data_IF_624568995862
#
_entry.id   IF_624568995862
#
_cell.length_a   1.000
_cell.length_b   1.000
_cell.length_c   1.000
_cell.angle_alpha   90.00
_cell.angle_beta   90.00
_cell.angle_gamma   90.00
#
_symmetry.space_group_name_H-M   'P 1'
#
loop_
_entity.id
_entity.type
_entity.pdbx_description
1 polymer ?
#
# COMPACT_ATOMS: atom_id res chain seq x y z
N UNK A 1 -20.72 -27.47 -16.22
CA UNK A 1 -20.01 -26.38 -16.87
C UNK A 1 -19.47 -25.87 -15.47
N UNK A 2 -18.11 -26.06 -15.29
CA UNK A 2 -17.65 -25.67 -13.99
C UNK A 2 -17.02 -24.65 -14.40
N UNK A 3 -17.93 -23.14 -14.37
CA UNK A 3 -17.29 -21.77 -14.49
C UNK A 3 -15.96 -21.46 -13.41
N UNK A 4 -14.72 -21.57 -13.73
CA UNK A 4 -13.48 -20.65 -12.57
C UNK A 4 -13.93 -19.61 -12.81
N UNK A 5 -13.86 -18.86 -11.58
CA UNK A 5 -14.31 -17.57 -11.36
C UNK A 5 -13.38 -17.03 -11.10
N UNK A 6 -12.32 -16.17 -11.77
CA UNK A 6 -11.29 -15.11 -11.95
C UNK A 6 -11.51 -14.10 -11.02
N UNK A 7 -11.01 -14.23 -9.46
CA UNK A 7 -10.61 -12.82 -8.69
C UNK A 7 -9.78 -12.08 -9.26
N UNK A 8 -9.83 -11.02 -9.17
CA UNK A 8 -8.94 -9.58 -9.26
C UNK A 8 -8.35 -9.03 -7.84
N UNK A 9 -7.43 -9.06 -7.01
CA UNK A 9 -7.64 -8.45 -6.22
C UNK A 9 -7.13 -6.77 -6.68
N UNK A 10 -7.58 -5.92 -5.58
CA UNK A 10 -7.36 -4.86 -5.67
C UNK A 10 -6.75 -3.95 -4.49
N UNK A 11 -5.25 -3.05 -4.85
CA UNK A 11 -4.82 -2.40 -3.34
C UNK A 11 -5.74 -1.03 -3.82
N UNK A 12 -6.06 -0.85 -2.75
CA UNK A 12 -6.34 1.13 -2.86
C UNK A 12 -5.65 1.68 -2.14
N UNK A 13 -4.31 2.66 -3.11
CA UNK A 13 -2.91 2.67 -2.90
C UNK A 13 -3.23 4.68 -2.62
N UNK A 14 -4.02 5.04 -1.79
CA UNK A 14 -3.94 6.84 -1.62
C UNK A 14 -4.23 6.93 -0.32
N UNK A 15 -4.48 8.35 -0.05
CA UNK A 15 -4.57 9.09 0.85
C UNK A 15 -3.35 10.17 1.38
N UNK A 16 -3.23 11.19 1.83
CA UNK A 16 -2.47 11.65 1.98
C UNK A 16 -1.34 11.56 3.21
N UNK A 17 -1.33 11.18 3.99
CA UNK A 17 -0.78 10.45 5.52
C UNK A 17 -0.28 11.56 5.87
N UNK A 18 -1.27 12.85 6.47
CA UNK A 18 -0.75 14.15 7.11
C UNK A 18 -0.35 13.68 8.59
N UNK A 19 -1.34 13.07 9.10
CA UNK A 19 -0.56 12.29 10.48
C UNK A 19 0.83 11.83 10.33
N UNK A 20 1.41 11.56 9.56
CA UNK A 20 2.92 10.82 9.72
C UNK A 20 4.05 12.36 8.86
N UNK A 21 3.52 13.56 9.02
CA UNK A 21 4.42 14.24 8.96
C UNK A 21 5.40 14.41 10.03
N UNK A 22 6.68 14.22 9.66
CA UNK A 22 6.95 15.18 8.57
C UNK A 22 7.65 14.02 7.27
N UNK A 23 7.16 12.43 7.85
CA UNK A 23 7.80 11.92 6.42
C UNK A 23 6.50 11.72 5.99
N UNK A 24 5.57 11.60 5.93
CA UNK A 24 4.28 11.64 4.98
C UNK A 24 4.57 13.40 4.24
N UNK A 25 4.51 13.30 3.08
CA UNK A 25 4.68 14.65 1.97
C UNK A 25 3.81 14.44 0.48
N UNK A 26 3.53 15.53 -0.12
CA UNK A 26 3.05 15.32 -1.59
C UNK A 26 4.07 14.86 -2.14
N UNK A 27 5.57 14.69 -2.42
CA UNK A 27 6.49 14.20 -2.31
C UNK A 27 7.21 12.74 -1.95
N UNK A 28 6.36 12.78 -1.11
CA UNK A 28 6.91 11.66 -0.34
C UNK A 28 5.63 10.35 -0.10
N UNK A 29 4.84 10.01 -0.27
CA UNK A 29 3.20 9.47 0.11
C UNK A 29 3.67 8.15 1.19
N UNK A 30 2.81 7.70 2.01
CA UNK A 30 2.98 6.94 3.10
C UNK A 30 3.32 5.74 2.57
N UNK A 31 2.26 5.12 1.62
CA UNK A 31 2.92 3.87 1.22
C UNK A 31 3.69 3.16 0.87
N UNK A 32 4.75 4.15 -0.03
CA UNK A 32 6.24 3.78 0.34
C UNK A 32 7.20 4.06 1.27
N UNK A 33 6.57 4.31 2.41
CA UNK A 33 7.52 4.93 3.58
C UNK A 33 7.62 3.31 4.06
N UNK A 34 8.87 2.84 4.51
CA UNK A 34 9.02 2.00 5.63
C UNK A 34 9.59 2.12 6.56
N UNK A 35 7.77 1.93 7.66
CA UNK A 35 7.85 2.36 9.19
C UNK A 35 8.28 0.96 10.09
N UNK A 36 8.31 0.20 9.57
CA UNK A 36 8.73 -1.35 10.26
C UNK A 36 9.56 -2.68 9.48
N UNK A 37 10.42 -3.02 9.64
CA UNK A 37 11.67 -3.61 8.76
C UNK A 37 12.09 -3.18 7.92
N UNK A 38 12.00 -4.04 6.56
CA UNK A 38 12.81 -3.55 5.26
C UNK A 38 11.57 -3.34 4.06
N UNK A 39 10.28 -3.36 4.19
CA UNK A 39 9.73 -3.25 3.41
C UNK A 39 8.86 -2.19 3.83
N UNK A 40 8.11 -1.23 2.17
CA UNK A 40 7.06 -0.31 2.64
C UNK A 40 5.84 -0.98 2.70
N UNK A 41 4.84 -0.03 2.80
CA UNK A 41 3.76 -0.07 3.52
C UNK A 41 3.02 -0.77 2.34
N UNK A 42 3.26 -0.53 1.37
CA UNK A 42 3.07 -0.94 -0.27
C UNK A 42 3.17 -2.27 -0.34
N UNK A 43 4.32 -2.56 -0.47
CA UNK A 43 5.06 -4.11 -0.38
C UNK A 43 4.42 -5.06 0.53
N UNK A 44 4.29 -4.71 1.43
CA UNK A 44 3.30 -5.84 2.90
C UNK A 44 2.12 -5.63 2.31
N UNK A 45 1.11 -4.82 1.64
CA UNK A 45 -0.15 -4.86 1.30
C UNK A 45 -0.27 -5.55 -0.29
N UNK A 46 1.13 -5.65 -0.86
CA UNK A 46 1.04 -6.75 -1.99
C UNK A 46 1.45 -8.17 -1.52
N UNK A 47 1.99 -8.70 -0.52
CA UNK A 47 2.66 -9.49 0.68
C UNK A 47 1.54 -10.65 1.31
N UNK A 48 -0.03 -9.88 1.72
CA UNK A 48 -0.64 -10.15 2.32
C UNK A 48 -1.68 -10.72 1.92
#
# INVERSE_FOLDING_TARGET
>A
MNESRTIQPVILCGGSGTRLWPLSRAGFPKQFLVLAGNESLFQQAVQR
#
